data_IF_631481851528
#
_entry.id   IF_631481851528
#
_cell.length_a   1.000
_cell.length_b   1.000
_cell.length_c   1.000
_cell.angle_alpha   90.00
_cell.angle_beta   90.00
_cell.angle_gamma   90.00
#
_symmetry.space_group_name_H-M   'P 1'
#
loop_
_entity.id
_entity.type
_entity.pdbx_description
1 polymer ?
#
# COMPACT_ATOMS: atom_id res chain seq x y z
N UNK A 1 10.46 -27.81 16.63
CA UNK A 1 9.27 -27.11 15.71
C UNK A 1 8.69 -26.89 16.04
N UNK A 2 7.40 -27.11 17.30
CA UNK A 2 6.17 -26.91 17.30
C UNK A 2 5.85 -25.62 18.26
N UNK A 3 6.52 -24.42 18.91
CA UNK A 3 7.15 -24.01 19.47
C UNK A 3 7.39 -22.19 18.44
N UNK A 4 7.93 -22.84 17.66
CA UNK A 4 8.14 -21.86 16.25
C UNK A 4 6.78 -21.74 15.68
N UNK A 5 6.22 -22.67 15.16
CA UNK A 5 4.92 -23.08 14.55
C UNK A 5 3.81 -22.08 14.97
N UNK A 6 3.32 -22.66 16.42
CA UNK A 6 2.87 -21.60 17.33
C UNK A 6 3.33 -20.21 17.16
N UNK A 7 3.99 -19.90 17.38
CA UNK A 7 5.01 -17.91 17.50
C UNK A 7 4.27 -17.89 16.21
N UNK A 8 4.75 -18.45 14.99
CA UNK A 8 4.12 -17.98 13.81
C UNK A 8 3.10 -17.52 13.29
N UNK A 9 2.52 -18.49 14.12
CA UNK A 9 0.73 -18.73 13.44
C UNK A 9 0.24 -17.10 14.52
N UNK A 10 0.70 -17.27 15.63
CA UNK A 10 0.12 -16.15 16.29
C UNK A 10 0.73 -15.03 15.76
N UNK A 11 1.77 -14.50 15.02
CA UNK A 11 2.42 -13.31 15.17
C UNK A 11 1.80 -13.01 13.15
N UNK A 12 1.58 -13.95 12.43
CA UNK A 12 1.02 -13.85 11.07
C UNK A 12 -0.65 -13.33 11.34
N UNK A 13 -1.54 -13.74 12.78
CA UNK A 13 -2.61 -13.12 12.66
C UNK A 13 -2.91 -11.99 12.78
N UNK A 14 -3.79 -11.12 12.51
CA UNK A 14 -5.19 -11.81 11.37
C UNK A 14 -4.45 -12.08 10.10
N UNK A 15 -3.03 -11.36 9.14
CA UNK A 15 -2.73 -11.42 8.03
C UNK A 15 -2.15 -12.55 7.60
N UNK A 16 -2.85 -13.54 7.39
CA UNK A 16 -2.05 -14.91 7.01
C UNK A 16 -1.88 -14.92 5.63
N UNK A 17 -2.51 -14.16 4.86
CA UNK A 17 -2.30 -14.37 3.40
C UNK A 17 -0.72 -13.73 3.03
N UNK A 18 -0.15 -12.27 3.73
CA UNK A 18 1.12 -11.96 3.39
C UNK A 18 2.09 -12.40 4.37
N UNK A 19 2.02 -13.20 4.59
CA UNK A 19 3.02 -14.05 5.80
C UNK A 19 4.15 -14.03 5.27
N UNK A 20 5.16 -12.90 6.46
CA UNK A 20 6.52 -13.59 6.10
C UNK A 20 7.32 -13.60 7.41
N UNK A 21 8.61 -13.93 7.64
CA UNK A 21 9.30 -14.62 8.81
C UNK A 21 9.36 -13.11 9.64
N UNK A 22 9.39 -13.11 10.54
CA UNK A 22 9.88 -12.51 11.70
C UNK A 22 11.26 -11.58 11.66
N UNK A 23 12.38 -12.77 10.99
CA UNK A 23 13.88 -11.89 10.92
C UNK A 23 13.44 -11.47 10.31
N UNK A 24 12.60 -11.01 9.25
CA UNK A 24 12.85 -9.99 7.79
C UNK A 24 11.87 -8.88 8.64
N UNK A 25 11.24 -8.93 9.65
CA UNK A 25 10.39 -7.74 10.54
C UNK A 25 8.96 -8.32 10.22
N UNK A 26 8.49 -9.48 9.92
CA UNK A 26 7.15 -9.75 9.36
C UNK A 26 6.35 -9.55 8.08
N UNK A 27 5.17 -9.50 7.89
CA UNK A 27 4.29 -9.29 6.80
C UNK A 27 4.49 -7.47 6.32
N UNK A 28 4.84 -6.70 7.94
CA UNK A 28 5.07 -4.94 7.20
C UNK A 28 5.97 -5.16 6.50
N UNK A 29 7.07 -6.06 6.71
CA UNK A 29 8.36 -5.47 5.56
C UNK A 29 8.49 -6.40 4.43
N UNK A 30 7.35 -6.77 3.69
CA UNK A 30 6.73 -8.41 3.53
C UNK A 30 7.27 -7.01 1.58
N UNK A 31 6.85 -5.70 1.23
CA UNK A 31 7.06 -4.89 0.17
C UNK A 31 7.91 -4.89 -0.08
N UNK A 32 9.50 -4.58 1.19
CA UNK A 32 10.55 -4.65 0.85
C UNK A 32 11.48 -5.65 -0.07
N UNK A 33 10.72 -6.92 -0.31
CA UNK A 33 11.81 -7.57 -0.03
C UNK A 33 11.21 -8.59 -1.33
N UNK A 34 9.26 -8.51 -1.84
CA UNK A 34 8.78 -8.94 -2.91
C UNK A 34 8.20 -7.98 -3.23
N UNK A 35 7.40 -7.59 -4.19
CA UNK A 35 6.98 -6.66 -4.60
C UNK A 35 5.97 -7.28 -5.70
N UNK A 36 4.99 -7.42 -6.10
CA UNK A 36 3.91 -7.98 -7.26
C UNK A 36 3.51 -9.45 -6.28
N UNK A 37 3.06 -9.79 -5.25
CA UNK A 37 3.18 -10.80 -4.14
C UNK A 37 1.47 -10.74 -3.70
N UNK A 38 1.27 -11.50 -3.07
CA UNK A 38 0.28 -11.83 -2.01
C UNK A 38 -0.28 -10.62 -1.33
N UNK A 39 0.89 -9.20 -1.04
CA UNK A 39 0.23 -8.11 -0.42
C UNK A 39 -0.58 -7.87 -1.13
N UNK A 40 -0.30 -7.71 -2.51
CA UNK A 40 -0.87 -7.12 -3.10
C UNK A 40 -2.42 -7.44 -4.02
N UNK A 41 -2.66 -8.80 -3.26
CA UNK A 41 -4.19 -9.19 -4.51
C UNK A 41 -5.40 -8.70 -3.67
N UNK A 42 -5.15 -7.52 -3.11
CA UNK A 42 -6.97 -7.17 -3.13
C UNK A 42 -7.31 -7.55 -1.27
N UNK A 43 -6.17 -7.71 -0.47
CA UNK A 43 -7.02 -8.10 0.62
C UNK A 43 -7.52 -7.29 1.95
N UNK A 44 -6.53 -6.51 1.69
CA UNK A 44 -6.93 -5.26 2.33
C UNK A 44 -8.12 -4.36 1.99
N UNK A 45 -8.99 -4.23 0.68
CA UNK A 45 -9.82 -3.68 0.22
C UNK A 45 -10.89 -3.21 0.88
N UNK A 46 -11.14 -4.35 1.82
CA UNK A 46 -12.58 -4.24 2.68
C UNK A 46 -11.89 -3.26 3.86
N UNK A 47 -11.17 -3.30 4.59
CA UNK A 47 -9.88 -2.21 5.19
C UNK A 47 -9.73 -1.26 4.53
N UNK A 48 -10.01 -0.80 3.60
CA UNK A 48 -9.76 0.18 2.84
C UNK A 48 -10.95 1.36 2.55
N UNK A 49 -12.04 0.45 2.33
CA UNK A 49 -13.02 0.82 2.52
C UNK A 49 -13.99 1.32 3.75
N UNK A 50 -13.64 0.39 4.84
CA UNK A 50 -14.08 1.17 6.18
C UNK A 50 -13.00 2.06 6.67
N UNK A 51 -11.51 2.38 6.19
CA UNK A 51 -11.09 3.47 6.60
C UNK A 51 -11.65 4.69 5.88
N UNK A 52 -12.16 4.61 4.25
CA UNK A 52 -12.90 5.54 3.99
C UNK A 52 -13.90 6.61 4.55
N UNK A 53 -14.74 5.57 5.08
CA UNK A 53 -15.91 5.29 6.26
C UNK A 53 -15.44 7.34 7.14
N UNK A 54 -14.31 7.11 7.51
CA UNK A 54 -13.47 8.08 8.77
C UNK A 54 -13.28 9.16 7.92
N UNK A 55 -13.00 8.76 6.34
CA UNK A 55 -11.91 9.94 5.94
C UNK A 55 -12.80 9.93 4.37
N UNK A 56 -14.12 10.51 3.84
CA UNK A 56 -14.91 10.31 2.54
C UNK A 56 -13.73 11.36 1.62
N UNK A 57 -12.62 12.06 1.76
CA UNK A 57 -12.48 13.15 0.79
C UNK A 57 -10.60 12.11 0.40
N UNK A 58 -10.68 10.77 1.25
CA UNK A 58 -9.47 9.90 0.84
C UNK A 58 -9.00 9.63 -0.82
N UNK A 59 -7.82 9.96 -1.39
CA UNK A 59 -7.79 9.54 -2.41
C UNK A 59 -7.01 8.05 -2.89
N UNK A 60 -7.23 7.26 -3.10
CA UNK A 60 -7.00 6.13 -3.70
C UNK A 60 -6.02 5.86 -4.87
N UNK A 61 -4.64 5.48 -4.49
CA UNK A 61 -3.76 5.09 -5.87
C UNK A 61 -3.28 3.42 -5.51
N UNK A 62 -4.31 2.64 -6.46
CA UNK A 62 -3.58 0.75 -6.34
C UNK A 62 -3.95 0.49 -8.04
N UNK A 63 -2.96 -0.36 -8.22
CA UNK A 63 -2.47 -0.45 -9.51
C UNK A 63 -3.34 -1.46 -9.80
N UNK A 64 -3.99 -2.61 -9.36
CA UNK A 64 -5.01 -3.26 -9.84
C UNK A 64 -6.10 -3.00 -9.86
N UNK A 65 -6.89 -2.33 -9.49
CA UNK A 65 -8.24 -1.61 -10.33
C UNK A 65 -8.49 -1.38 -11.70
N UNK A 66 -7.48 -1.21 -12.10
CA UNK A 66 -7.64 -1.57 -13.85
C UNK A 66 -8.03 -2.70 -14.59
N UNK A 67 -7.71 -3.36 -13.56
CA UNK A 67 -7.56 -5.04 -14.23
C UNK A 67 -8.96 -5.78 -13.74
N UNK A 68 -9.82 -5.52 -12.56
CA UNK A 68 -10.44 -6.03 -11.96
C UNK A 68 -11.77 -5.46 -11.61
N UNK A 69 -12.06 -4.18 -11.81
CA UNK A 69 -12.47 -3.25 -10.81
C UNK A 69 -13.24 -3.90 -9.99
N UNK A 70 -12.00 -4.49 -8.76
CA UNK A 70 -12.30 -4.88 -7.88
C UNK A 70 -12.79 -3.93 -6.25
N UNK A 71 -11.53 -2.69 -6.65
CA UNK A 71 -12.58 -1.55 -5.60
C UNK A 71 -13.75 -0.57 -5.43
N UNK A 72 -14.67 -0.80 -6.72
CA UNK A 72 -15.40 -0.52 -7.20
C UNK A 72 -16.56 -1.48 -6.20
N UNK A 73 -16.50 -3.03 -6.38
CA UNK A 73 -16.93 -4.32 -5.48
C UNK A 73 -17.54 -4.10 -3.63
N UNK A 74 -16.16 -2.89 -3.44
CA UNK A 74 -15.44 -2.69 -2.25
C UNK A 74 -16.27 -1.37 -1.52
N UNK A 75 -16.72 -0.47 -2.68
CA UNK A 75 -17.15 0.57 -2.74
C UNK A 75 -16.38 1.78 -2.24
N UNK A 76 -15.06 0.92 -2.74
CA UNK A 76 -14.28 2.55 -2.07
C UNK A 76 -14.61 3.42 -4.03
N UNK A 77 -13.88 4.57 -3.62
CA UNK A 77 -14.11 6.30 -4.35
C UNK A 77 -12.83 6.86 -4.40
N UNK A 78 -13.08 8.17 -4.89
CA UNK A 78 -11.71 8.51 -5.26
C UNK A 78 -10.29 8.24 -5.59
N UNK A 79 -10.50 7.22 -6.54
CA UNK A 79 -9.78 6.32 -7.07
C UNK A 79 -8.77 7.15 -8.46
N UNK A 80 -7.32 7.26 -8.13
CA UNK A 80 -6.58 8.13 -8.87
C UNK A 80 -5.90 7.34 -9.82
N UNK A 81 -5.97 8.00 -11.28
CA UNK A 81 -5.37 6.92 -12.28
C UNK A 81 -3.75 7.24 -11.88
N UNK A 82 -3.05 5.57 -12.19
CA UNK A 82 -1.64 5.67 -12.08
C UNK A 82 -0.68 6.32 -13.35
N UNK A 83 -0.48 7.50 -13.16
CA UNK A 83 0.30 8.08 -14.19
C UNK A 83 1.55 8.67 -13.37
N UNK A 84 2.77 8.83 -13.44
CA UNK A 84 4.09 9.03 -13.20
C UNK A 84 3.83 10.82 -13.52
N UNK A 85 3.24 11.20 -14.88
CA UNK A 85 2.66 12.27 -15.30
C UNK A 85 1.89 13.40 -14.64
N UNK A 86 1.07 12.73 -13.76
CA UNK A 86 0.00 13.19 -12.81
C UNK A 86 0.43 14.34 -11.89
N UNK A 87 -0.20 15.51 -12.04
CA UNK A 87 -0.20 16.28 -11.05
C UNK A 87 -0.31 16.36 -9.76
N UNK A 88 -1.36 15.52 -9.37
CA UNK A 88 -1.59 15.15 -7.58
C UNK A 88 -0.33 14.16 -7.03
N UNK A 89 0.96 13.53 -8.07
CA UNK A 89 1.96 12.92 -7.51
C UNK A 89 2.84 13.92 -7.06
N UNK A 90 2.73 14.71 -8.02
CA UNK A 90 3.99 15.85 -8.19
C UNK A 90 3.72 17.06 -7.39
N UNK A 91 2.64 17.59 -6.90
CA UNK A 91 2.27 18.25 -5.36
C UNK A 91 0.85 17.99 -5.01
N UNK A 92 1.18 17.07 -4.40
CA UNK A 92 -0.12 16.54 -3.28
C UNK A 92 -0.63 17.03 -2.27
N UNK A 93 -2.46 17.19 -2.04
CA UNK A 93 -2.59 18.02 -0.92
C UNK A 93 -3.84 16.89 -0.69
N UNK A 94 -3.59 17.09 0.98
CA UNK A 94 -4.72 16.12 1.39
C UNK A 94 -4.10 15.06 1.56
N UNK A 95 -5.09 14.05 2.17
CA UNK A 95 -4.69 12.36 2.04
C UNK A 95 -4.67 11.41 1.11
N UNK A 96 -4.17 10.62 1.02
CA UNK A 96 -3.71 9.41 0.21
C UNK A 96 -3.58 8.04 1.12
N UNK A 97 -4.03 7.21 0.29
CA UNK A 97 -4.27 5.69 0.43
C UNK A 97 -3.21 5.48 -1.00
N UNK A 98 -2.12 5.07 -0.87
CA UNK A 98 -1.36 4.57 -1.94
C UNK A 98 -0.46 3.08 -1.44
N UNK A 99 -1.29 1.92 -2.67
CA UNK A 99 -1.02 0.60 -2.56
C UNK A 99 0.73 0.85 -2.28
N UNK A 100 1.49 -0.38 -1.87
CA UNK A 100 2.85 -0.79 -1.80
C UNK A 100 3.94 -0.77 -2.98
N UNK A 101 3.09 -1.45 -3.77
CA UNK A 101 3.46 -1.68 -4.78
C UNK A 101 3.73 -0.33 -6.01
N UNK A 102 2.66 0.46 -5.75
CA UNK A 102 2.90 2.04 -6.49
C UNK A 102 4.35 2.49 -6.30
N UNK A 103 4.50 2.36 -4.64
CA UNK A 103 5.62 2.91 -4.10
C UNK A 103 7.01 2.24 -3.95
N UNK A 104 6.79 0.76 -4.10
CA UNK A 104 8.23 -0.22 -4.47
C UNK A 104 8.37 0.57 -6.10
N UNK A 105 7.32 0.80 -7.41
CA UNK A 105 7.37 1.47 -8.73
C UNK A 105 8.29 2.56 -8.87
N UNK A 106 7.65 3.40 -7.97
CA UNK A 106 7.65 5.10 -8.40
C UNK A 106 8.98 5.33 -7.76
N UNK A 107 9.35 4.46 -6.34
CA UNK A 107 11.19 4.50 -6.08
C UNK A 107 11.97 3.93 -7.64
N UNK A 108 11.41 3.06 -7.83
CA UNK A 108 12.41 2.52 -8.59
C UNK A 108 12.85 3.34 -9.91
N UNK A 109 11.45 3.86 -10.54
CA UNK A 109 11.64 4.96 -11.35
C UNK A 109 11.58 5.96 -11.02
N UNK A 110 12.45 7.04 -9.87
CA UNK A 110 13.01 7.60 -9.44
C UNK A 110 14.49 7.57 -9.55
N UNK A 111 15.01 6.48 -9.49
CA UNK A 111 16.83 6.38 -9.32
C UNK A 111 16.73 5.91 -11.12
N UNK A 112 15.66 5.56 -12.13
CA UNK A 112 16.07 5.49 -13.39
C UNK A 112 16.03 7.05 -14.34
N UNK A 113 15.31 7.41 -13.68
CA UNK A 113 14.70 9.00 -14.30
C UNK A 113 15.49 10.19 -13.27
N UNK A 114 16.01 9.70 -12.68
CA UNK A 114 16.33 10.80 -11.57
C UNK A 114 15.95 11.89 -11.32
N UNK A 115 14.64 11.60 -10.70
CA UNK A 115 13.92 12.38 -10.48
C UNK A 115 13.22 12.36 -8.77
N UNK A 116 13.54 12.29 -7.74
CA UNK A 116 13.35 12.31 -6.88
C UNK A 116 11.85 12.70 -6.08
N UNK A 117 11.42 13.31 -7.06
CA UNK A 117 9.78 14.08 -6.60
C UNK A 117 9.10 12.05 -6.58
N UNK A 118 9.44 11.60 -7.71
CA UNK A 118 8.48 10.78 -7.45
C UNK A 118 8.64 9.39 -6.31
N UNK A 119 9.83 9.76 -5.15
CA UNK A 119 10.16 8.57 -4.39
C UNK A 119 9.32 9.13 -2.92
N UNK A 120 8.44 8.91 -2.81
CA UNK A 120 7.25 9.25 -2.16
C UNK A 120 7.63 8.27 -0.27
N UNK A 121 7.70 7.18 -0.90
CA UNK A 121 8.28 5.79 -0.14
C UNK A 121 9.60 6.79 1.04
N UNK A 122 10.61 7.18 0.54
CA UNK A 122 11.86 7.72 1.21
C UNK A 122 11.62 8.75 1.58
N UNK A 123 11.28 10.12 1.06
CA UNK A 123 11.18 11.46 1.04
C UNK A 123 9.55 11.57 2.21
N UNK A 124 8.96 10.98 2.39
CA UNK A 124 7.58 11.37 3.29
C UNK A 124 7.50 10.21 4.09
N UNK A 125 6.88 10.59 5.21
CA UNK A 125 6.88 9.17 6.46
C UNK A 125 5.24 8.79 6.48
N UNK A 126 4.76 8.15 6.51
CA UNK A 126 3.43 8.22 6.31
C UNK A 126 2.52 8.15 7.64
N UNK A 127 1.30 8.69 7.92
CA UNK A 127 0.45 9.19 9.00
C UNK A 127 -0.18 7.80 9.49
N UNK A 128 -0.39 6.78 8.42
CA UNK A 128 -0.68 5.95 9.12
C UNK A 128 -0.80 4.31 7.66
N UNK A 129 -1.11 2.93 8.05
CA UNK A 129 -1.13 2.12 7.62
C UNK A 129 -2.39 1.04 7.41
N UNK A 130 -2.99 0.94 6.32
CA UNK A 130 -3.92 -0.63 6.40
C UNK A 130 -3.37 -1.34 5.80
N UNK A 131 -3.36 -2.10 7.02
CA UNK A 131 -3.05 -3.69 6.88
C UNK A 131 -1.18 -4.18 6.30
N UNK A 132 -1.14 -4.58 5.16
CA UNK A 132 -0.10 -4.76 4.87
C UNK A 132 0.26 -3.78 3.07
N UNK A 133 -1.11 -3.81 2.60
CA UNK A 133 -1.54 -3.39 1.19
C UNK A 133 -1.05 -1.74 0.90
N UNK A 134 -1.52 -0.58 1.55
CA UNK A 134 -1.38 0.77 1.96
C UNK A 134 -0.60 1.22 2.81
N UNK A 135 0.08 2.42 2.14
CA UNK A 135 0.16 3.34 3.40
C UNK A 135 -0.18 4.69 3.21
N UNK A 136 -0.76 5.48 4.60
CA UNK A 136 -1.91 6.60 4.65
C UNK A 136 -1.13 7.49 4.62
N UNK A 137 -0.56 8.52 3.24
CA UNK A 137 0.20 9.94 3.47
C UNK A 137 -0.72 11.07 3.61
N UNK A 138 -0.63 12.56 4.03
CA UNK A 138 -1.51 13.09 4.62
C UNK A 138 -0.16 14.81 3.97
N UNK A 139 -0.39 15.21 3.21
CA UNK A 139 -0.10 16.90 2.78
C UNK A 139 -0.76 17.90 3.24
N UNK A 140 -0.47 18.89 3.26
CA UNK A 140 -1.14 20.09 3.59
C UNK A 140 -2.00 20.76 2.69
#
# INVERSE_FOLDING_TARGET
>A
MFVWYVFSSISAYPDYLPYFSELVGGSKNGYKYLDDSNIEWGYDLKRLAEYQTKYPDLKVAYAWDTFVNSSKLYGIKNILPLSLKESWWLNPSGRYAINTHVLVRTKLASEVYEDERLNWRDRYEPVDRIGQSFFIYEFP
#
